data_IF_096466783155
#
_entry.id   IF_096466783155
#
_cell.length_a   1.000
_cell.length_b   1.000
_cell.length_c   1.000
_cell.angle_alpha   90.00
_cell.angle_beta   90.00
_cell.angle_gamma   90.00
#
_symmetry.space_group_name_H-M   'P 1'
#
loop_
_entity.id
_entity.type
_entity.pdbx_description
1 polymer ?
#
# COMPACT_ATOMS: atom_id res chain seq x y z
N UNK A 1 -45.44 23.40 -5.40
CA UNK A 1 -45.58 22.88 -6.82
C UNK A 1 -43.98 22.89 -7.29
N UNK A 2 -44.03 21.87 -7.90
CA UNK A 2 -42.54 21.09 -8.95
C UNK A 2 -42.59 21.10 -10.47
N UNK A 3 -41.26 22.77 -10.69
CA UNK A 3 -41.19 22.28 -12.57
C UNK A 3 -40.77 21.03 -12.82
N UNK A 4 -41.92 20.34 -13.20
CA UNK A 4 -41.51 19.33 -13.86
C UNK A 4 -40.77 20.25 -15.59
N UNK A 5 -39.34 19.77 -15.95
CA UNK A 5 -38.59 19.80 -17.16
C UNK A 5 -39.03 19.05 -18.41
N UNK A 6 -40.12 19.04 -19.24
CA UNK A 6 -40.50 17.50 -20.09
C UNK A 6 -39.68 17.32 -21.03
N UNK A 7 -38.36 17.32 -20.87
CA UNK A 7 -37.37 16.59 -22.08
C UNK A 7 -36.64 15.57 -21.37
N UNK A 8 -36.57 15.12 -20.28
CA UNK A 8 -35.55 13.98 -20.53
C UNK A 8 -36.10 12.70 -20.19
N UNK A 9 -36.12 12.34 -21.48
CA UNK A 9 -36.55 10.53 -21.92
C UNK A 9 -35.21 9.85 -21.34
N UNK A 10 -35.44 8.19 -20.68
CA UNK A 10 -34.36 7.88 -20.30
C UNK A 10 -33.98 7.18 -21.57
N UNK A 11 -32.50 7.32 -22.23
CA UNK A 11 -31.95 7.21 -24.10
C UNK A 11 -32.23 7.93 -24.64
N UNK A 12 -32.23 9.33 -24.27
CA UNK A 12 -32.18 10.55 -25.26
C UNK A 12 -30.61 10.56 -25.24
N UNK A 13 -29.93 10.90 -26.46
CA UNK A 13 -28.13 11.17 -26.84
C UNK A 13 -28.20 12.14 -26.61
N UNK A 14 -27.30 13.13 -26.01
CA UNK A 14 -27.19 14.39 -25.76
C UNK A 14 -26.35 15.28 -26.95
N UNK A 15 -27.35 15.70 -27.62
CA UNK A 15 -27.05 16.28 -29.14
C UNK A 15 -25.41 17.13 -28.37
N UNK A 16 -24.19 17.28 -28.89
CA UNK A 16 -22.76 17.91 -29.47
C UNK A 16 -22.71 19.13 -28.49
N UNK A 17 -23.83 19.82 -28.14
CA UNK A 17 -23.35 21.75 -27.47
C UNK A 17 -22.93 21.01 -26.12
N UNK A 18 -23.66 20.07 -25.21
CA UNK A 18 -23.74 19.96 -24.06
C UNK A 18 -22.55 19.28 -23.50
N UNK A 19 -21.06 18.88 -24.76
CA UNK A 19 -20.13 18.42 -24.37
C UNK A 19 -18.70 20.02 -24.42
N UNK A 20 -19.36 20.88 -24.17
CA UNK A 20 -18.05 22.10 -24.00
C UNK A 20 -17.78 22.11 -22.69
N UNK A 21 -18.11 21.55 -21.74
CA UNK A 21 -17.69 21.93 -20.84
C UNK A 21 -16.73 20.84 -20.35
N UNK A 22 -15.97 20.17 -20.83
CA UNK A 22 -14.95 19.22 -20.46
C UNK A 22 -13.68 19.97 -20.92
N UNK A 23 -13.22 21.25 -20.86
CA UNK A 23 -11.85 21.66 -21.27
C UNK A 23 -11.18 22.05 -19.53
N UNK A 24 -11.33 21.41 -18.25
CA UNK A 24 -10.98 21.95 -17.39
C UNK A 24 -9.53 21.21 -17.44
N UNK A 25 -8.61 22.10 -18.42
CA UNK A 25 -7.37 21.96 -18.64
C UNK A 25 -6.79 22.72 -17.31
N UNK A 26 -7.25 23.47 -16.65
CA UNK A 26 -6.46 23.61 -15.22
C UNK A 26 -6.45 22.03 -14.00
N UNK A 27 -7.71 21.15 -13.90
CA UNK A 27 -7.20 20.03 -13.36
C UNK A 27 -6.69 19.16 -13.81
N UNK A 28 -7.14 19.09 -15.55
CA UNK A 28 -5.72 17.61 -16.34
C UNK A 28 -4.41 18.48 -16.37
N UNK A 29 -4.18 19.35 -16.07
CA UNK A 29 -2.91 20.18 -16.05
C UNK A 29 -2.32 19.70 -14.45
N UNK A 30 -2.89 20.13 -13.55
CA UNK A 30 -2.61 19.57 -11.98
C UNK A 30 -2.61 18.08 -11.93
N UNK A 31 -3.55 17.16 -12.67
CA UNK A 31 -3.07 15.59 -12.82
C UNK A 31 -1.84 15.54 -13.27
N UNK A 32 -1.49 16.27 -14.22
CA UNK A 32 -0.13 16.06 -14.91
C UNK A 32 0.96 16.04 -14.52
N UNK A 33 0.84 17.09 -13.62
CA UNK A 33 1.77 17.63 -12.14
C UNK A 33 2.07 16.64 -11.13
N UNK A 34 1.31 16.41 -10.63
CA UNK A 34 1.17 15.17 -9.84
C UNK A 34 1.54 14.15 -10.01
N UNK A 35 1.30 13.47 -11.21
CA UNK A 35 1.92 12.47 -12.45
C UNK A 35 2.82 12.36 -12.24
N UNK A 36 3.68 12.98 -12.69
CA UNK A 36 5.14 13.16 -12.67
C UNK A 36 6.34 13.63 -11.90
N UNK A 37 5.66 14.10 -10.35
CA UNK A 37 6.24 14.32 -9.35
C UNK A 37 5.91 12.70 -8.54
N UNK A 38 4.72 11.97 -8.80
CA UNK A 38 4.63 10.78 -7.85
C UNK A 38 5.20 9.95 -8.75
N UNK A 39 5.98 9.77 -10.05
CA UNK A 39 6.70 9.27 -10.64
C UNK A 39 8.39 9.64 -10.43
N UNK A 40 9.03 10.56 -10.00
CA UNK A 40 10.02 11.07 -9.62
C UNK A 40 10.44 10.17 -8.18
N UNK A 41 9.01 10.64 -7.31
CA UNK A 41 9.20 10.09 -5.98
C UNK A 41 9.45 8.76 -5.81
N UNK A 42 8.43 7.52 -6.71
CA UNK A 42 8.85 6.54 -6.63
C UNK A 42 10.42 5.36 -7.25
N UNK A 43 10.86 6.69 -8.45
CA UNK A 43 11.63 5.66 -9.06
C UNK A 43 12.77 6.72 -8.94
N UNK A 44 12.87 7.77 -8.88
CA UNK A 44 14.68 8.36 -8.36
C UNK A 44 14.77 8.67 -7.01
N UNK A 45 13.78 8.81 -6.23
CA UNK A 45 13.74 9.47 -4.46
C UNK A 45 13.80 7.77 -4.28
N UNK A 46 12.81 6.83 -4.55
CA UNK A 46 12.75 5.63 -4.08
C UNK A 46 11.65 6.02 -2.48
N UNK A 47 11.01 7.13 -2.68
CA UNK A 47 10.41 7.45 -1.50
C UNK A 47 9.06 6.05 -1.10
N UNK A 48 8.89 6.13 -0.01
CA UNK A 48 7.78 5.36 0.88
C UNK A 48 6.57 5.98 0.36
N UNK A 49 5.20 5.43 -0.13
CA UNK A 49 3.82 5.57 -0.19
C UNK A 49 3.43 6.96 1.14
N UNK A 50 3.02 7.59 0.81
CA UNK A 50 2.74 8.74 1.95
C UNK A 50 0.44 8.93 1.93
N UNK A 51 0.11 7.85 2.85
CA UNK A 51 -1.05 7.79 2.69
C UNK A 51 -1.83 8.79 3.83
N UNK A 52 -1.23 9.08 4.57
CA UNK A 52 -1.47 10.15 5.82
C UNK A 52 -1.83 12.09 4.81
N UNK A 53 -2.75 12.43 4.99
CA UNK A 53 -3.99 13.42 4.34
C UNK A 53 -2.27 14.73 4.52
N UNK A 54 -1.41 14.81 5.65
CA UNK A 54 -0.42 15.90 6.01
C UNK A 54 0.25 15.64 5.12
N UNK A 55 1.14 14.21 5.44
CA UNK A 55 2.36 13.90 4.39
C UNK A 55 1.99 14.10 2.75
N UNK A 56 0.87 13.76 2.52
CA UNK A 56 0.52 14.07 0.80
C UNK A 56 -0.36 15.36 0.71
N UNK A 57 -0.09 16.26 1.59
CA UNK A 57 -0.35 17.78 1.08
C UNK A 57 0.94 18.29 1.36
N UNK A 58 2.03 17.64 1.71
CA UNK A 58 3.46 18.13 2.11
C UNK A 58 4.16 17.89 0.53
N UNK A 59 3.92 16.80 -0.05
CA UNK A 59 4.23 16.94 -1.42
C UNK A 59 3.73 18.08 -2.64
N UNK A 60 2.42 17.96 -2.02
CA UNK A 60 1.46 19.13 -3.24
C UNK A 60 2.39 20.21 -2.43
N UNK A 61 2.29 20.92 -1.51
CA UNK A 61 3.12 21.95 -0.91
C UNK A 61 4.26 21.84 -1.79
N UNK A 62 5.30 21.15 -1.44
CA UNK A 62 6.52 20.99 -2.38
C UNK A 62 6.72 21.50 -4.16
N UNK A 63 5.27 21.70 -4.83
CA UNK A 63 5.07 21.82 -6.36
C UNK A 63 4.09 22.99 -6.30
N UNK A 64 4.58 24.30 -6.43
CA UNK A 64 3.88 25.67 -6.39
C UNK A 64 2.78 25.31 -7.56
N UNK A 65 3.10 24.73 -8.52
CA UNK A 65 2.19 24.46 -9.61
C UNK A 65 1.15 23.83 -9.16
N UNK A 66 1.23 22.47 -7.84
CA UNK A 66 0.17 21.72 -7.63
C UNK A 66 -0.38 21.95 -6.73
N UNK A 67 -0.04 22.83 -6.07
CA UNK A 67 -0.74 23.72 -4.62
C UNK A 67 -2.06 23.97 -5.35
N UNK A 68 -2.94 23.58 -4.04
CA UNK A 68 -4.55 23.93 -4.17
C UNK A 68 -5.07 21.94 -4.74
N UNK A 69 -4.62 21.46 -5.21
CA UNK A 69 -5.07 20.81 -6.03
C UNK A 69 -5.85 19.39 -4.68
N UNK A 70 -5.12 19.21 -3.58
CA UNK A 70 -5.50 18.24 -2.63
C UNK A 70 -7.02 19.20 -2.01
N UNK A 71 -7.20 20.19 -1.62
CA UNK A 71 -8.19 20.86 -1.13
C UNK A 71 -9.25 20.73 -1.91
N UNK A 72 -8.89 20.98 -3.45
CA UNK A 72 -9.85 20.85 -4.25
C UNK A 72 -10.54 19.71 -4.22
N UNK A 73 -9.84 18.69 -4.46
CA UNK A 73 -10.55 17.24 -4.29
C UNK A 73 -10.93 17.01 -3.15
N UNK A 74 -10.79 17.46 -2.21
CA UNK A 74 -11.48 17.09 -0.55
C UNK A 74 -12.69 18.08 -0.77
N UNK A 75 -12.66 18.90 -1.20
CA UNK A 75 -14.04 19.78 -1.14
C UNK A 75 -15.14 19.73 -2.50
N UNK A 76 -14.33 19.14 -3.42
CA UNK A 76 -15.31 18.53 -4.67
C UNK A 76 -15.90 16.95 -4.27
N UNK A 77 -15.77 16.30 -3.29
CA UNK A 77 -15.83 15.03 -2.55
C UNK A 77 -16.71 14.54 -1.20
N UNK A 78 -16.08 15.58 -0.31
CA UNK A 78 -16.44 16.02 1.01
C UNK A 78 -17.69 16.99 1.15
N UNK A 79 -18.77 16.84 1.50
CA UNK A 79 -19.82 17.63 1.87
C UNK A 79 -19.55 18.14 3.12
N UNK A 80 -19.84 19.75 2.86
CA UNK A 80 -19.42 20.40 3.77
C UNK A 80 -20.09 20.83 4.83
N UNK A 81 -21.73 19.88 5.12
CA UNK A 81 -22.19 20.10 6.55
C UNK A 81 -21.66 18.72 7.36
N UNK A 82 -20.82 18.20 6.86
CA UNK A 82 -20.15 17.10 7.62
C UNK A 82 -19.54 18.14 8.69
N UNK A 83 -19.48 17.07 10.10
CA UNK A 83 -18.82 17.36 11.24
C UNK A 83 -17.36 17.42 11.10
N UNK A 84 -16.64 17.93 11.48
CA UNK A 84 -15.19 18.09 11.90
C UNK A 84 -14.21 17.21 11.70
N UNK A 85 -14.90 16.14 12.69
CA UNK A 85 -14.20 14.52 12.61
C UNK A 85 -13.96 14.08 11.56
N UNK A 86 -15.36 13.74 11.01
CA UNK A 86 -15.94 13.24 9.83
C UNK A 86 -14.92 13.40 8.75
N UNK A 87 -14.65 14.78 8.89
CA UNK A 87 -14.21 15.43 7.44
C UNK A 87 -12.87 14.96 7.35
N UNK A 88 -12.62 15.07 8.49
CA UNK A 88 -10.69 14.53 8.97
C UNK A 88 -10.89 13.21 8.62
N UNK A 89 -11.62 12.55 8.80
CA UNK A 89 -11.29 10.87 8.56
C UNK A 89 -11.62 10.41 6.72
N UNK A 90 -12.86 11.40 6.34
CA UNK A 90 -13.11 11.23 4.69
C UNK A 90 -11.96 11.61 4.46
N UNK A 91 -10.62 12.90 4.39
CA UNK A 91 -9.91 13.09 4.05
C UNK A 91 -9.03 11.87 4.03
N UNK A 92 -9.02 10.77 4.46
CA UNK A 92 -8.05 9.79 4.40
C UNK A 92 -8.35 8.66 3.31
N UNK A 93 -9.62 8.85 2.75
CA UNK A 93 -9.62 8.23 1.54
C UNK A 93 -9.53 9.24 0.21
N UNK A 94 -9.67 10.52 0.12
CA UNK A 94 -9.07 10.81 -1.34
C UNK A 94 -7.41 11.18 -1.45
N UNK A 95 -6.69 10.58 -0.04
CA UNK A 95 -4.98 10.30 -0.82
C UNK A 95 -5.11 9.08 -1.35
N UNK A 96 -5.50 8.13 -0.97
CA UNK A 96 -5.86 7.12 -2.25
C UNK A 96 -6.40 7.12 -3.75
N UNK A 97 -7.49 8.24 -3.65
CA UNK A 97 -7.68 8.66 -4.81
C UNK A 97 -7.25 9.06 -5.88
N UNK A 98 -6.02 9.96 -5.01
CA UNK A 98 -4.81 11.19 -5.81
C UNK A 98 -3.97 10.23 -6.82
N UNK A 99 -3.75 8.61 -5.94
CA UNK A 99 -2.80 8.20 -6.36
C UNK A 99 -3.26 7.40 -7.25
N UNK A 100 -4.57 6.83 -7.06
CA UNK A 100 -5.29 6.18 -8.64
C UNK A 100 -5.51 6.74 -9.89
N UNK A 101 -5.71 8.12 -9.56
CA UNK A 101 -5.85 9.10 -10.70
C UNK A 101 -4.74 9.26 -11.68
N UNK A 102 -3.38 9.57 -10.83
CA UNK A 102 -2.24 9.63 -11.46
C UNK A 102 -1.54 8.25 -12.11
N UNK A 103 -2.23 6.66 -10.95
CA UNK A 103 -1.60 5.30 -11.83
C UNK A 103 -2.76 5.02 -13.04
N UNK A 104 -3.36 5.65 -12.99
CA UNK A 104 -4.26 5.20 -14.03
C UNK A 104 -3.70 6.13 -15.20
N UNK A 105 -3.23 7.63 -15.04
CA UNK A 105 -2.58 7.97 -16.20
C UNK A 105 -1.40 7.67 -16.81
N UNK A 106 -0.86 7.20 -15.84
CA UNK A 106 0.86 6.53 -16.08
C UNK A 106 0.99 5.71 -15.15
N UNK A 107 1.08 3.61 -15.67
CA UNK A 107 1.00 2.64 -15.48
C UNK A 107 2.55 2.35 -14.69
N UNK A 108 3.66 3.65 -14.46
CA UNK A 108 4.72 3.47 -14.27
C UNK A 108 4.29 3.89 -12.72
N UNK A 109 3.58 4.95 -12.10
CA UNK A 109 2.76 4.97 -10.92
C UNK A 109 2.01 4.32 -10.18
N UNK A 110 2.24 2.91 -9.72
CA UNK A 110 1.71 1.87 -9.54
C UNK A 110 2.28 1.21 -7.79
N UNK A 111 2.81 2.60 -7.15
CA UNK A 111 3.33 2.10 -5.77
C UNK A 111 2.13 1.91 -4.87
N UNK A 112 1.15 2.59 -5.04
CA UNK A 112 -0.34 2.51 -4.44
C UNK A 112 -1.01 0.87 -4.71
N UNK A 113 -1.08 0.94 -6.23
CA UNK A 113 -1.54 -0.51 -6.76
C UNK A 113 -0.61 -1.65 -6.25
N UNK A 114 0.13 -1.60 -6.05
CA UNK A 114 0.98 -2.47 -5.60
C UNK A 114 0.82 -3.29 -3.80
N UNK A 115 0.52 -2.11 -3.11
CA UNK A 115 -0.04 -1.94 -1.94
C UNK A 115 -1.06 -3.02 -2.03
N UNK A 116 -1.96 -2.36 -2.82
CA UNK A 116 -3.57 -2.59 -2.53
C UNK A 116 -3.22 -4.40 -2.90
N UNK A 117 -2.39 -4.63 -4.17
CA UNK A 117 -2.32 -6.30 -4.37
C UNK A 117 -1.61 -6.68 -4.21
N UNK A 118 -0.60 -6.46 -2.58
CA UNK A 118 -0.18 -7.29 -1.77
C UNK A 118 -0.63 -7.05 -0.04
N UNK A 119 -1.72 -6.52 0.15
CA UNK A 119 -2.90 -6.76 0.54
C UNK A 119 -3.89 -7.71 0.43
N UNK A 120 -4.24 -7.55 -1.11
CA UNK A 120 -5.43 -8.71 -1.48
C UNK A 120 -4.71 -9.84 -1.22
N UNK A 121 -3.38 -9.94 -1.26
CA UNK A 121 -2.62 -11.67 -1.73
C UNK A 121 -2.47 -11.58 -0.23
N UNK A 122 -2.40 -11.35 0.50
CA UNK A 122 -2.48 -11.39 2.13
C UNK A 122 -3.47 -11.93 3.03
N UNK A 123 -4.21 -10.86 2.66
CA UNK A 123 -5.82 -11.35 2.32
C UNK A 123 -6.47 -12.86 1.81
N UNK A 124 -5.69 -13.46 1.49
CA UNK A 124 -5.89 -14.67 1.15
C UNK A 124 -6.53 -15.01 0.03
N UNK A 125 -6.66 -13.68 -1.16
CA UNK A 125 -7.41 -13.42 -2.35
C UNK A 125 -6.24 -14.53 -3.36
N UNK A 126 -7.34 -15.25 -4.14
CA UNK A 126 -6.62 -16.14 -5.61
C UNK A 126 -6.05 -15.68 -6.20
N UNK A 127 -5.22 -15.77 -6.95
CA UNK A 127 -4.34 -14.68 -8.57
C UNK A 127 -5.74 -14.85 -9.25
N UNK A 128 -6.57 -15.24 -9.58
CA UNK A 128 -7.71 -15.02 -10.37
C UNK A 128 -8.81 -13.81 -9.72
N UNK A 129 -9.19 -13.83 -8.43
CA UNK A 129 -9.82 -12.57 -8.16
C UNK A 129 -8.76 -11.25 -8.24
N UNK A 130 -7.19 -11.11 -7.95
CA UNK A 130 -6.44 -10.28 -8.01
C UNK A 130 -6.37 -10.12 -9.48
N UNK A 131 -6.36 -10.78 -10.64
CA UNK A 131 -5.97 -10.73 -11.81
C UNK A 131 -7.60 -10.38 -12.63
N UNK A 132 -8.47 -10.69 -11.88
CA UNK A 132 -10.32 -9.97 -12.09
C UNK A 132 -9.97 -8.16 -11.58
N UNK A 133 -9.64 -8.01 -10.50
CA UNK A 133 -9.58 -6.96 -9.95
C UNK A 133 -8.62 -6.04 -10.85
N UNK A 134 -7.52 -6.48 -11.14
CA UNK A 134 -6.43 -5.50 -12.18
C UNK A 134 -6.76 -5.07 -13.38
N UNK A 135 -8.20 -5.85 -14.06
CA UNK A 135 -8.60 -5.58 -15.38
C UNK A 135 -9.62 -4.03 -15.21
N UNK A 136 -10.05 -3.74 -13.91
CA UNK A 136 -10.26 -2.75 -13.08
C UNK A 136 -9.23 -1.86 -12.99
N UNK A 137 -8.09 -1.45 -12.98
CA UNK A 137 -6.85 -0.91 -13.02
C UNK A 137 -6.90 -0.66 -11.57
N UNK A 138 -7.23 -1.25 -10.42
CA UNK A 138 -7.00 -0.52 -9.06
C UNK A 138 -5.93 -1.53 -8.65
N UNK A 139 -5.95 -2.59 -8.33
CA UNK A 139 -4.25 -3.48 -7.81
C UNK A 139 -3.46 -3.81 -9.24
N UNK A 140 -2.36 -4.15 -9.26
CA UNK A 140 -1.21 -4.87 -10.15
C UNK A 140 -1.92 -6.45 -10.24
N UNK A 141 -1.68 -6.72 -11.54
CA UNK A 141 -1.68 -8.60 -11.12
C UNK A 141 -1.05 -9.13 -10.57
N UNK A 142 -1.44 -10.45 -10.63
CA UNK A 142 -1.07 -11.75 -9.64
C UNK A 142 0.48 -11.76 -9.81
N UNK A 143 0.77 -11.96 -11.10
CA UNK A 143 2.52 -12.38 -11.40
C UNK A 143 3.27 -11.60 -11.22
N UNK A 144 2.90 -10.15 -11.39
CA UNK A 144 3.70 -9.05 -10.78
C UNK A 144 3.47 -8.81 -8.92
N UNK A 145 2.53 -9.25 -8.49
CA UNK A 145 2.70 -9.30 -6.27
C UNK A 145 3.00 -10.54 -6.41
N UNK A 146 3.69 -11.16 -7.17
CA UNK A 146 4.80 -13.00 -6.63
C UNK A 146 6.12 -12.51 -7.17
N UNK A 147 6.38 -11.80 -8.42
CA UNK A 147 7.79 -11.28 -8.47
C UNK A 147 8.20 -10.17 -7.76
N UNK A 148 6.98 -9.08 -7.24
CA UNK A 148 7.97 -8.45 -5.54
C UNK A 148 8.02 -8.97 -4.63
N UNK A 149 7.16 -10.19 -4.43
CA UNK A 149 7.03 -10.81 -3.13
C UNK A 149 8.74 -11.62 -3.33
N UNK A 150 8.35 -12.51 -4.12
CA UNK A 150 9.96 -12.81 -5.04
C UNK A 150 11.37 -12.26 -4.38
N UNK A 151 11.39 -11.06 -5.08
CA UNK A 151 12.35 -9.81 -4.91
C UNK A 151 12.75 -9.75 -3.43
N UNK A 152 11.60 -9.37 -2.40
CA UNK A 152 11.18 -9.30 -1.12
C UNK A 152 12.08 -10.42 -0.43
N UNK A 153 11.58 -11.78 -0.92
CA UNK A 153 12.30 -12.47 -0.38
C UNK A 153 14.11 -13.10 -0.73
N UNK A 154 14.22 -12.78 -1.83
CA UNK A 154 15.90 -12.78 -2.29
C UNK A 154 16.14 -11.95 -1.48
N UNK A 155 15.75 -10.50 -1.37
CA UNK A 155 16.53 -9.22 -0.85
C UNK A 155 16.77 -9.15 0.68
N UNK A 156 15.34 -10.52 1.91
CA UNK A 156 15.06 -10.27 3.06
C UNK A 156 16.54 -11.22 3.76
N UNK A 157 17.58 -12.56 3.19
CA UNK A 157 18.54 -12.78 3.20
C UNK A 157 19.91 -11.85 3.44
N UNK A 158 19.85 -11.09 2.23
CA UNK A 158 21.07 -10.46 2.29
C UNK A 158 21.13 -9.19 3.31
N UNK A 159 19.81 -8.87 3.78
CA UNK A 159 19.05 -7.88 4.57
C UNK A 159 19.02 -8.49 6.30
N UNK A 160 18.97 -9.43 5.69
CA UNK A 160 19.37 -10.27 7.78
C UNK A 160 20.78 -10.51 7.98
N UNK A 161 21.81 -11.07 6.86
CA UNK A 161 23.15 -11.54 7.02
C UNK A 161 24.09 -9.39 7.08
N UNK A 162 23.51 -8.94 6.18
CA UNK A 162 23.66 -7.09 6.80
C UNK A 162 23.24 -6.74 8.30
N UNK A 163 22.40 -7.48 8.82
CA UNK A 163 21.86 -6.70 10.21
C UNK A 163 22.82 -7.47 11.10
N UNK A 164 22.88 -8.69 10.84
CA UNK A 164 23.33 -9.38 11.98
C UNK A 164 25.06 -9.48 11.76
N UNK A 165 25.94 -9.00 10.80
CA UNK A 165 26.95 -8.87 10.45
C UNK A 165 27.38 -7.22 11.07
N UNK A 166 26.49 -6.38 11.32
CA UNK A 166 26.76 -5.30 11.53
C UNK A 166 26.54 -5.18 13.28
N UNK A 167 25.37 -5.95 13.81
CA UNK A 167 24.90 -5.93 15.04
C UNK A 167 25.13 -7.61 15.59
N UNK A 168 26.35 -8.20 15.59
CA UNK A 168 27.09 -9.53 15.95
C UNK A 168 26.94 -9.67 17.22
N UNK A 169 27.16 -8.72 18.02
CA UNK A 169 26.98 -8.44 19.55
C UNK A 169 25.89 -8.39 20.19
N UNK A 170 24.76 -8.70 19.16
CA UNK A 170 22.91 -8.58 20.00
C UNK A 170 22.57 -9.49 19.24
N UNK A 171 23.00 -10.75 19.05
CA UNK A 171 22.37 -12.16 18.42
C UNK A 171 22.64 -13.16 19.79
N UNK A 172 21.63 -13.52 20.31
CA UNK A 172 21.33 -14.17 21.51
C UNK A 172 20.61 -15.53 20.65
N UNK A 173 20.89 -16.28 20.54
CA UNK A 173 20.24 -17.88 19.86
C UNK A 173 20.69 -18.90 21.43
N UNK A 174 19.16 -19.26 21.75
CA UNK A 174 19.41 -19.95 22.68
C UNK A 174 18.34 -21.19 22.12
N UNK A 175 19.04 -22.12 21.96
CA UNK A 175 18.91 -23.96 22.02
C UNK A 175 18.02 -24.23 23.85
N UNK A 176 16.50 -23.74 23.86
CA UNK A 176 16.02 -24.35 25.14
C UNK A 176 15.85 -25.66 24.41
N UNK A 177 16.16 -27.03 25.35
CA UNK A 177 16.49 -28.11 25.41
C UNK A 177 14.89 -28.09 26.83
N UNK A 178 13.63 -28.81 26.26
CA UNK A 178 12.84 -29.18 27.25
C UNK A 178 13.19 -30.41 27.18
N UNK A 179 13.75 -30.31 28.79
CA UNK A 179 14.35 -31.52 29.55
C UNK A 179 13.36 -31.88 30.65
N UNK A 180 12.33 -32.24 30.36
CA UNK A 180 10.73 -32.83 30.78
C UNK A 180 10.96 -34.08 31.12
N UNK A 181 11.98 -35.18 30.78
CA UNK A 181 11.94 -36.51 31.45
C UNK A 181 13.00 -37.39 31.78
N UNK A 182 14.15 -35.84 32.52
CA UNK A 182 14.69 -36.26 34.03
C UNK A 182 13.96 -35.95 35.26
N UNK A 183 13.27 -36.69 35.80
CA UNK A 183 12.87 -36.73 37.07
C UNK A 183 13.94 -37.83 38.13
N UNK A 184 14.53 -38.21 37.58
CA UNK A 184 15.71 -39.34 38.76
C UNK A 184 16.63 -38.57 38.32
N UNK A 185 18.04 -39.12 39.84
CA UNK A 185 19.36 -39.11 39.12
C UNK A 185 20.00 -40.11 38.72
N UNK A 186 20.09 -40.18 37.70
CA UNK A 186 20.79 -41.16 36.70
C UNK A 186 22.30 -41.54 36.49
N UNK A 187 23.07 -42.80 37.02
CA UNK A 187 24.61 -42.83 36.80
C UNK A 187 25.12 -43.11 35.29
N UNK A 188 25.63 -42.05 34.90
CA UNK A 188 25.60 -42.51 33.23
C UNK A 188 26.47 -43.87 33.01
N UNK A 189 25.37 -44.50 32.34
CA UNK A 189 25.74 -46.09 31.74
C UNK A 189 25.91 -45.51 30.13
N UNK A 190 27.31 -46.34 29.99
CA UNK A 190 28.09 -46.02 28.35
C UNK A 190 27.53 -46.13 27.24
N UNK A 191 25.97 -46.88 26.82
CA UNK A 191 25.34 -47.10 25.93
C UNK A 191 24.33 -46.69 25.43
N UNK A 192 23.48 -45.21 26.31
CA UNK A 192 22.30 -44.65 26.16
C UNK A 192 22.17 -43.03 25.86
N UNK A 193 22.27 -42.99 24.54
CA UNK A 193 21.77 -41.49 24.26
C UNK A 193 20.32 -41.15 24.08
N UNK A 194 20.38 -40.19 24.78
CA UNK A 194 18.71 -39.38 24.92
C UNK A 194 18.69 -38.79 23.96
N UNK A 195 17.25 -39.09 23.07
CA UNK A 195 16.44 -38.44 21.99
C UNK A 195 15.95 -37.13 22.89
N UNK A 196 16.42 -36.24 22.00
CA UNK A 196 15.90 -34.85 22.90
C UNK A 196 14.17 -35.15 22.29
N UNK A 197 13.10 -35.12 22.55
CA UNK A 197 11.89 -35.24 22.22
C UNK A 197 11.42 -33.49 21.49
N UNK A 198 11.59 -32.44 22.33
CA UNK A 198 10.75 -31.38 21.91
C UNK A 198 12.39 -30.21 21.86
N UNK A 199 13.01 -29.52 20.96
CA UNK A 199 13.70 -28.31 20.92
C UNK A 199 13.27 -27.07 20.54
N UNK A 200 13.57 -26.15 21.21
CA UNK A 200 13.00 -24.55 20.84
C UNK A 200 13.70 -24.25 21.06
N UNK A 201 14.06 -23.33 19.52
CA UNK A 201 15.04 -22.14 19.01
C UNK A 201 14.51 -20.72 19.68
N UNK A 202 14.78 -20.10 20.46
CA UNK A 202 14.79 -18.66 20.40
C UNK A 202 15.95 -17.69 20.53
N UNK A 203 15.34 -16.81 19.91
CA UNK A 203 16.50 -15.70 19.18
C UNK A 203 15.96 -14.47 20.34
N UNK A 204 16.54 -14.13 20.86
CA UNK A 204 16.73 -12.78 21.41
C UNK A 204 17.44 -11.75 20.95
N UNK A 205 16.63 -10.32 21.10
CA UNK A 205 17.17 -8.93 20.26
C UNK A 205 17.57 -8.39 21.73
N UNK A 206 18.45 -7.86 21.73
CA UNK A 206 18.43 -6.15 23.22
C UNK A 206 17.48 -5.26 22.51
N UNK A 207 16.78 -4.34 23.40
CA UNK A 207 16.05 -3.69 22.53
C UNK A 207 17.04 -2.37 23.12
#
# INVERSE_FOLDING_TARGET
MLEIYPYLNIGGQLCHKHYSLINDQPFISKVKILTKILYNKQHRESTELKLDPIEFQNIENASPELKGFFPSMVNAIIPKERSAYNKQEAKKSIVPLCYMIAGLRNKFVNQFKMEVSLYLAASGATCEAIDTMSSLEYPICARSVTNYQKKIYENHITNIESYFSKKGNFLHIYNIDDFHDIHEKRRPDTTSTSTANHFATCVAKPV
#
